data_IF_618052790890
#
_entry.id   IF_618052790890
#
_cell.length_a   1.000
_cell.length_b   1.000
_cell.length_c   1.000
_cell.angle_alpha   90.00
_cell.angle_beta   90.00
_cell.angle_gamma   90.00
#
_symmetry.space_group_name_H-M   'P 1'
#
loop_
_entity.id
_entity.type
_entity.pdbx_description
1 polymer ?
#
# COMPACT_ATOMS: atom_id res chain seq x y z
N UNK A 1 10.96 -11.50 -11.89
CA UNK A 1 9.87 -12.62 -12.25
C UNK A 1 8.69 -12.55 -11.68
N UNK A 2 7.30 -12.98 -12.33
CA UNK A 2 6.25 -12.63 -12.11
C UNK A 2 5.57 -13.81 -11.89
N UNK A 3 4.89 -13.74 -10.45
CA UNK A 3 4.29 -15.12 -9.75
C UNK A 3 2.91 -14.57 -9.34
N UNK A 4 2.61 -15.44 -8.56
CA UNK A 4 0.71 -15.18 -7.72
C UNK A 4 1.34 -14.12 -6.69
N UNK A 5 0.66 -13.13 -6.45
CA UNK A 5 0.61 -12.33 -5.80
C UNK A 5 -0.31 -12.19 -5.31
N UNK A 6 -0.35 -11.15 -4.09
CA UNK A 6 -1.40 -10.77 -3.36
C UNK A 6 -0.43 -9.37 -2.70
N UNK A 7 -1.69 -8.21 -2.38
CA UNK A 7 -0.80 -7.26 -2.01
C UNK A 7 -2.15 -6.84 -0.70
N UNK A 8 -1.48 -6.16 0.36
CA UNK A 8 -1.74 -5.74 1.50
C UNK A 8 -1.14 -4.49 2.12
N UNK A 9 -1.81 -3.94 3.26
CA UNK A 9 -1.00 -3.20 4.26
C UNK A 9 -1.88 -3.01 5.19
N UNK A 10 -1.82 -1.50 6.17
CA UNK A 10 -2.29 -1.41 7.58
C UNK A 10 -2.35 0.34 7.38
N UNK A 11 -3.19 0.73 8.09
CA UNK A 11 -4.12 1.98 8.23
C UNK A 11 -3.65 1.62 9.72
N UNK A 12 -2.97 3.11 10.22
CA UNK A 12 -2.85 3.55 11.27
C UNK A 12 -2.80 4.66 11.68
N UNK A 13 -3.78 5.26 12.80
CA UNK A 13 -4.03 6.57 13.68
C UNK A 13 -2.35 6.89 13.82
N UNK A 14 -2.42 8.29 14.12
CA UNK A 14 -1.41 9.22 14.53
C UNK A 14 -0.68 9.20 15.68
N UNK A 15 -1.38 8.26 16.55
CA UNK A 15 -0.56 7.53 17.30
C UNK A 15 0.06 5.75 17.64
N UNK A 16 0.35 5.82 15.98
CA UNK A 16 0.05 4.13 15.67
C UNK A 16 -0.50 3.34 15.56
N UNK A 17 -1.73 3.00 16.26
CA UNK A 17 -2.77 2.23 16.93
C UNK A 17 -3.20 1.72 15.34
N UNK A 18 -3.59 0.29 15.20
CA UNK A 18 -4.43 0.04 13.69
C UNK A 18 -5.46 0.48 13.87
N UNK A 19 -5.88 1.30 12.78
CA UNK A 19 -7.46 1.55 12.38
C UNK A 19 -7.93 0.41 11.14
N UNK A 20 -7.00 0.09 10.64
CA UNK A 20 -7.42 -0.83 9.34
C UNK A 20 -6.76 -1.68 8.83
N UNK A 21 -6.94 -2.67 8.70
CA UNK A 21 -6.25 -3.85 7.78
C UNK A 21 -6.64 -4.23 6.31
N UNK A 22 -6.08 -4.49 5.29
CA UNK A 22 -6.48 -4.77 3.93
C UNK A 22 -5.60 -5.73 3.09
N UNK A 23 -6.18 -6.42 2.36
CA UNK A 23 -5.54 -7.47 1.64
C UNK A 23 -6.40 -7.91 0.58
N UNK A 24 -5.52 -8.29 -0.71
CA UNK A 24 -6.48 -8.60 -2.00
C UNK A 24 -5.58 -9.87 -3.00
N UNK A 25 -6.04 -10.12 -3.05
CA UNK A 25 -5.69 -11.28 -4.29
C UNK A 25 -5.12 -10.17 -5.49
N UNK A 26 -3.57 -10.39 -6.56
CA UNK A 26 -3.84 -9.67 -7.33
C UNK A 26 -3.44 -9.98 -8.59
N UNK A 27 -3.62 -11.37 -8.51
CA UNK A 27 -3.25 -12.23 -9.60
C UNK A 27 -1.73 -12.86 -10.17
N UNK A 28 -1.09 -12.82 -11.35
CA UNK A 28 0.10 -13.36 -11.15
C UNK A 28 0.93 -11.70 -11.53
N UNK A 29 1.65 -11.14 -10.94
CA UNK A 29 2.75 -10.04 -11.20
C UNK A 29 4.02 -10.27 -10.35
N UNK A 30 4.87 -8.90 -10.93
CA UNK A 30 5.85 -8.69 -9.89
C UNK A 30 5.72 -8.22 -8.68
N UNK A 31 6.79 -8.49 -7.79
CA UNK A 31 6.88 -7.75 -6.57
C UNK A 31 6.33 -6.42 -6.04
N UNK A 32 7.37 -5.47 -7.19
CA UNK A 32 6.97 -3.93 -7.53
C UNK A 32 5.87 -3.71 -7.84
N UNK A 33 5.08 -4.74 -9.02
CA UNK A 33 3.25 -4.53 -9.30
C UNK A 33 2.74 -4.64 -7.94
N UNK A 34 2.67 -5.94 -6.83
CA UNK A 34 2.48 -6.40 -5.97
C UNK A 34 1.98 -4.90 -5.00
N UNK A 35 3.27 -4.23 -4.76
CA UNK A 35 3.62 -2.89 -3.45
C UNK A 35 2.88 -2.09 -4.17
N UNK A 36 2.61 -1.89 -5.40
CA UNK A 36 2.18 -0.94 -6.02
C UNK A 36 0.79 -0.66 -5.74
N UNK A 37 -0.15 -2.28 -5.87
CA UNK A 37 -1.64 -2.28 -5.78
C UNK A 37 -1.81 -2.21 -4.25
N UNK A 38 -0.54 -2.77 -3.52
CA UNK A 38 -1.04 -2.27 -1.99
C UNK A 38 -0.97 -0.73 -1.63
N UNK A 39 0.25 0.00 -2.08
CA UNK A 39 -0.20 1.46 -2.16
C UNK A 39 -0.96 2.22 -2.22
N UNK A 40 -1.71 1.74 -3.74
CA UNK A 40 -2.98 2.51 -4.34
C UNK A 40 -4.26 2.29 -2.99
N UNK A 41 -4.46 1.03 -3.43
CA UNK A 41 -5.81 0.43 -2.06
C UNK A 41 -5.34 1.31 -0.53
N UNK A 42 -4.39 1.35 -0.08
CA UNK A 42 -4.19 1.88 1.38
C UNK A 42 -4.47 3.56 0.84
N UNK A 43 -4.40 4.21 0.17
CA UNK A 43 -4.52 5.54 -0.39
C UNK A 43 -5.74 5.85 -0.68
N UNK A 44 -6.48 4.78 -1.61
CA UNK A 44 -8.08 4.96 -1.64
C UNK A 44 -8.77 4.70 -0.45
N UNK A 45 -8.60 3.80 0.59
CA UNK A 45 -9.26 3.58 1.62
C UNK A 45 -9.13 4.95 2.77
N UNK A 46 -8.01 5.42 2.54
CA UNK A 46 -7.26 6.50 3.31
C UNK A 46 -8.64 7.79 2.80
N UNK A 47 -8.59 7.95 1.84
CA UNK A 47 -9.34 8.70 1.27
C UNK A 47 -10.80 8.33 0.93
N UNK A 48 -11.17 7.48 1.14
CA UNK A 48 -12.79 7.10 1.29
C UNK A 48 -12.84 7.60 2.65
N UNK A 49 -12.17 7.31 3.88
CA UNK A 49 -12.02 7.67 5.15
C UNK A 49 -11.95 9.43 5.14
N UNK A 50 -11.57 10.03 4.46
CA UNK A 50 -11.56 11.39 4.86
C UNK A 50 -10.00 12.03 5.14
N UNK A 51 -9.27 11.00 4.78
CA UNK A 51 -8.00 11.40 5.09
C UNK A 51 -6.72 11.90 4.48
N UNK A 52 -6.47 13.36 4.56
CA UNK A 52 -5.80 13.56 3.21
C UNK A 52 -4.52 13.98 3.56
N UNK A 53 -3.90 13.88 4.89
CA UNK A 53 -2.90 13.60 5.71
C UNK A 53 -2.18 12.62 5.70
N UNK A 54 -1.36 11.79 4.93
CA UNK A 54 -0.72 9.99 5.32
C UNK A 54 0.57 10.07 5.08
N UNK A 55 1.46 9.35 6.13
CA UNK A 55 2.29 8.77 6.00
C UNK A 55 2.52 7.56 5.16
N UNK A 56 3.06 7.31 4.13
CA UNK A 56 3.38 6.46 3.34
C UNK A 56 4.63 5.40 3.62
N UNK A 57 4.51 3.85 4.64
CA UNK A 57 5.71 3.29 4.45
C UNK A 57 5.67 2.43 3.93
N UNK A 58 6.72 2.04 2.75
CA UNK A 58 6.62 0.26 1.69
C UNK A 58 8.20 0.01 1.95
N UNK A 59 8.37 -0.90 1.80
CA UNK A 59 9.78 -1.69 2.44
C UNK A 59 10.17 -1.58 0.83
N UNK A 60 9.64 -1.30 -0.63
CA UNK A 60 10.59 -1.46 -1.59
C UNK A 60 10.91 -0.14 -2.29
N UNK A 61 12.32 -0.33 -2.18
CA UNK A 61 13.04 1.31 -2.36
C UNK A 61 12.76 1.59 -4.04
N UNK A 62 12.43 0.45 -5.09
CA UNK A 62 12.08 1.26 -5.87
C UNK A 62 10.78 1.92 -6.64
N UNK A 63 9.48 1.55 -5.04
CA UNK A 63 8.39 2.34 -5.59
C UNK A 63 8.84 3.20 -4.84
N UNK A 64 9.32 3.24 -3.64
CA UNK A 64 9.57 4.75 -2.72
C UNK A 64 10.29 5.97 -3.67
N UNK A 65 11.27 5.43 -4.54
CA UNK A 65 12.30 6.22 -5.33
C UNK A 65 11.50 6.85 -6.40
N UNK A 66 10.10 6.07 -7.18
CA UNK A 66 9.80 5.98 -8.05
C UNK A 66 8.28 7.42 -7.26
N UNK A 67 7.71 7.16 -6.42
CA UNK A 67 6.89 8.16 -5.98
C UNK A 67 7.40 9.36 -5.67
N UNK A 68 8.62 9.74 -4.83
CA UNK A 68 9.40 10.94 -4.29
C UNK A 68 9.75 11.79 -5.23
N UNK A 69 9.97 11.50 -6.70
CA UNK A 69 10.44 11.91 -7.50
C UNK A 69 9.10 12.67 -8.17
#
# INVERSE_FOLDING_TARGET
>A
MAGRASSGGLLLDHNRSWSLGYGKFVGNCSIFVAEAWATLDGLKLAGDSGHTKLQVECDNMELVNMLEH
#
